data_IF_988458395442
#
_entry.id   IF_988458395442
#
_cell.length_a   1.000
_cell.length_b   1.000
_cell.length_c   1.000
_cell.angle_alpha   90.00
_cell.angle_beta   90.00
_cell.angle_gamma   90.00
#
_symmetry.space_group_name_H-M   'P 1'
#
loop_
_entity.id
_entity.type
_entity.pdbx_description
1 polymer ?
#
# COMPACT_ATOMS: atom_id res chain seq x y z
N UNK A 1 -6.08 -19.41 -7.00
CA UNK A 1 -6.43 -17.59 -7.09
C UNK A 1 -5.81 -17.73 -5.58
N UNK A 2 -4.68 -16.28 -5.16
CA UNK A 2 -4.56 -16.45 -4.02
C UNK A 2 -5.47 -15.53 -2.81
N UNK A 3 -6.29 -14.93 -3.96
CA UNK A 3 -7.66 -14.38 -2.93
C UNK A 3 -8.66 -15.13 -1.52
N UNK A 4 -8.53 -16.15 -2.35
CA UNK A 4 -8.88 -17.29 -1.12
C UNK A 4 -8.33 -18.13 -0.35
N UNK A 5 -7.22 -17.80 -0.03
CA UNK A 5 -6.11 -17.81 1.11
C UNK A 5 -5.81 -16.42 1.75
N UNK A 6 -6.29 -15.16 1.38
CA UNK A 6 -5.46 -14.55 1.79
C UNK A 6 -6.85 -13.84 2.85
N UNK A 7 -7.76 -14.24 3.78
CA UNK A 7 -8.67 -14.29 4.98
C UNK A 7 -7.51 -14.72 5.86
N UNK A 8 -6.78 -16.20 5.41
CA UNK A 8 -6.36 -17.11 6.43
C UNK A 8 -4.84 -16.37 7.03
N UNK A 9 -4.37 -15.77 5.52
CA UNK A 9 -2.78 -14.90 5.59
C UNK A 9 -3.48 -13.69 6.92
N UNK A 10 -4.32 -13.15 6.87
CA UNK A 10 -4.42 -12.13 7.57
C UNK A 10 -4.94 -12.43 8.98
N UNK A 11 -5.56 -13.40 9.27
CA UNK A 11 -5.47 -14.27 10.70
C UNK A 11 -4.55 -14.59 11.09
N UNK A 12 -3.33 -15.27 10.17
CA UNK A 12 -2.06 -15.23 11.00
C UNK A 12 -1.26 -14.15 11.24
N UNK A 13 -1.53 -13.32 10.35
CA UNK A 13 -0.54 -12.21 10.33
C UNK A 13 -0.58 -11.00 11.62
N UNK A 14 -2.62 -11.28 11.99
CA UNK A 14 -3.06 -10.51 13.20
C UNK A 14 -2.57 -11.15 14.37
N UNK A 15 -2.38 -12.28 14.53
CA UNK A 15 -2.57 -13.03 15.64
C UNK A 15 -0.81 -12.86 15.51
N UNK A 16 0.10 -12.70 14.67
CA UNK A 16 1.53 -12.69 14.78
C UNK A 16 2.14 -11.36 15.32
N UNK A 17 1.23 -10.47 15.34
CA UNK A 17 1.39 -8.53 15.18
C UNK A 17 0.69 -8.39 15.83
N UNK A 18 0.26 -8.01 17.11
CA UNK A 18 -0.50 -6.95 17.87
C UNK A 18 -0.76 -5.66 17.45
N UNK A 19 -2.05 -4.91 16.81
CA UNK A 19 -2.06 -3.71 16.56
C UNK A 19 -1.77 -3.77 14.93
N UNK A 20 -1.40 -4.78 14.07
CA UNK A 20 -1.64 -4.99 12.49
C UNK A 20 -3.09 -4.50 12.25
N UNK A 21 -4.19 -5.30 13.09
CA UNK A 21 -5.39 -4.67 12.44
C UNK A 21 -5.75 -4.38 11.14
N UNK A 22 -5.40 -5.60 10.47
CA UNK A 22 -5.15 -5.89 8.95
C UNK A 22 -6.54 -6.62 8.70
N UNK A 23 -7.53 -5.73 7.21
CA UNK A 23 -8.86 -6.86 7.38
C UNK A 23 -8.38 -6.89 5.47
N UNK A 24 -9.33 -7.44 4.84
CA UNK A 24 -9.42 -7.96 3.44
C UNK A 24 -11.11 -7.30 3.74
N UNK A 25 -10.90 -6.92 2.00
CA UNK A 25 -12.39 -6.14 1.84
C UNK A 25 -12.27 -6.91 0.23
N UNK A 26 -13.97 -7.37 0.34
CA UNK A 26 -13.61 -7.69 -1.44
C UNK A 26 -14.01 -6.66 -2.52
N UNK A 27 -14.39 -5.48 -1.59
CA UNK A 27 -14.52 -3.94 -2.68
C UNK A 27 -14.39 -2.91 -1.82
N UNK A 28 -14.26 -2.02 -2.50
CA UNK A 28 -13.90 -0.61 -1.74
C UNK A 28 -15.83 0.11 -1.02
N UNK A 29 -16.68 -0.50 -1.02
CA UNK A 29 -17.73 -0.17 -0.18
C UNK A 29 -17.31 -0.68 1.42
N UNK A 30 -17.30 -2.07 1.12
CA UNK A 30 -17.21 -2.77 2.44
C UNK A 30 -16.02 -2.08 3.06
N UNK A 31 -14.69 -1.80 2.51
CA UNK A 31 -13.87 -1.03 3.31
C UNK A 31 -14.09 0.44 3.98
N UNK A 32 -15.29 1.04 3.03
CA UNK A 32 -15.49 2.18 3.59
C UNK A 32 -16.70 2.00 4.66
N UNK A 33 -17.34 0.83 5.23
CA UNK A 33 -18.12 0.28 6.22
C UNK A 33 -17.29 0.55 7.31
N UNK A 34 -16.76 -0.61 7.12
CA UNK A 34 -15.20 -0.62 8.66
C UNK A 34 -14.83 0.88 9.00
N UNK A 35 -14.53 1.55 7.53
CA UNK A 35 -13.85 2.77 8.11
C UNK A 35 -14.98 3.66 9.05
N UNK A 36 -16.21 3.31 8.49
CA UNK A 36 -17.77 4.55 9.40
C UNK A 36 -16.98 3.54 11.17
N UNK A 37 -17.05 2.32 11.28
CA UNK A 37 -16.76 1.94 12.62
C UNK A 37 -15.60 2.25 13.18
N UNK A 38 -14.40 2.48 12.60
CA UNK A 38 -12.96 2.87 13.08
C UNK A 38 -13.66 4.56 13.42
N UNK A 39 -14.18 5.42 13.19
CA UNK A 39 -14.62 6.56 13.22
C UNK A 39 -15.36 6.75 14.56
N UNK A 40 -16.00 5.97 15.03
CA UNK A 40 -16.29 5.70 15.95
C UNK A 40 -15.58 5.19 17.22
N UNK A 41 -14.27 4.91 17.61
CA UNK A 41 -13.27 4.71 18.37
C UNK A 41 -12.15 5.87 18.06
N UNK A 42 -12.06 6.62 18.98
CA UNK A 42 -10.92 7.47 18.86
C UNK A 42 -9.40 6.99 18.78
N UNK A 43 -8.55 7.96 18.53
CA UNK A 43 -6.89 7.11 18.10
C UNK A 43 -6.63 5.57 17.84
N UNK A 44 -7.51 5.39 16.28
CA UNK A 44 -7.29 4.13 16.07
C UNK A 44 -7.06 3.79 14.64
N UNK A 45 -6.45 2.97 14.54
CA UNK A 45 -5.73 2.43 13.05
C UNK A 45 -5.81 1.04 12.63
N UNK A 46 -6.05 0.92 11.24
CA UNK A 46 -6.63 -0.12 10.31
C UNK A 46 -5.44 -0.65 9.27
N UNK A 47 -5.21 -1.92 8.45
CA UNK A 47 -4.96 -1.31 7.35
C UNK A 47 -6.19 -2.58 6.65
N UNK A 48 -5.82 -2.46 5.59
CA UNK A 48 -6.94 -2.96 4.67
C UNK A 48 -6.10 -3.38 3.36
N UNK A 49 -6.87 -4.66 2.58
CA UNK A 49 -6.04 -5.06 1.53
C UNK A 49 -7.42 -5.05 1.11
N UNK A 50 -7.93 -4.19 -0.43
CA UNK A 50 -9.24 -4.20 -0.76
C UNK A 50 -8.87 -4.35 -1.90
N UNK A 51 -9.93 -4.92 -2.49
CA UNK A 51 -10.14 -5.75 -3.92
C UNK A 51 -11.16 -5.28 -4.75
N UNK A 52 -10.57 -4.83 -6.10
CA UNK A 52 -11.78 -4.02 -7.11
C UNK A 52 -13.09 -4.62 -6.94
N UNK A 53 -13.04 -5.64 -6.65
CA UNK A 53 -15.12 -5.94 -6.85
C UNK A 53 -15.53 -6.67 -7.91
N UNK A 54 -17.04 -6.96 -8.28
CA UNK A 54 -17.37 -6.81 -9.52
C UNK A 54 -16.86 -8.03 -10.66
N UNK A 55 -16.51 -8.90 -9.95
CA UNK A 55 -15.62 -9.94 -10.69
C UNK A 55 -14.29 -9.59 -10.89
N UNK A 56 -13.91 -8.87 -10.51
CA UNK A 56 -12.04 -8.64 -11.17
C UNK A 56 -11.58 -8.79 -9.79
N UNK A 57 -10.02 -8.88 -10.38
CA UNK A 57 -9.13 -9.60 -9.37
C UNK A 57 -7.97 -8.61 -9.60
N UNK A 58 -8.05 -7.36 -8.84
CA UNK A 58 -7.13 -6.48 -8.31
C UNK A 58 -7.25 -5.98 -7.21
N UNK A 59 -5.98 -6.01 -6.51
CA UNK A 59 -6.06 -5.63 -4.82
C UNK A 59 -4.90 -4.27 -4.63
N UNK A 60 -5.34 -3.74 -3.67
CA UNK A 60 -4.64 -2.65 -2.99
C UNK A 60 -4.33 -2.90 -1.99
N UNK A 61 -2.90 -2.20 -1.17
CA UNK A 61 -2.99 -1.95 0.30
C UNK A 61 -3.78 -0.88 0.54
N UNK A 62 -4.29 -0.43 1.57
CA UNK A 62 -4.26 0.98 1.76
C UNK A 62 -4.08 1.02 3.52
N UNK A 63 -3.60 1.83 4.69
CA UNK A 63 -3.11 2.25 5.57
C UNK A 63 -4.76 3.20 6.02
N UNK A 64 -5.21 3.15 7.45
CA UNK A 64 -6.45 4.09 8.10
C UNK A 64 -5.88 4.51 9.46
N UNK A 65 -5.97 5.55 9.31
CA UNK A 65 -5.66 6.76 10.57
C UNK A 65 -7.24 7.21 11.02
N UNK A 66 -7.18 7.25 12.21
CA UNK A 66 -8.72 7.97 12.78
C UNK A 66 -7.59 8.98 13.90
N UNK A 67 -7.47 10.15 14.10
CA UNK A 67 -7.07 10.64 15.18
C UNK A 67 -7.71 12.17 14.96
N UNK A 68 -7.86 12.60 16.34
CA UNK A 68 -8.97 13.80 16.44
C UNK A 68 -9.88 14.36 15.64
N UNK A 69 -10.51 13.32 15.45
CA UNK A 69 -11.96 13.57 14.69
C UNK A 69 -11.68 13.43 12.60
N UNK A 70 -10.11 13.35 12.93
CA UNK A 70 -9.86 13.31 11.06
C UNK A 70 -10.07 11.52 11.02
N UNK A 71 -10.24 11.37 9.42
CA UNK A 71 -9.85 10.01 8.92
C UNK A 71 -9.12 10.46 7.74
N UNK A 72 -7.67 9.78 8.06
CA UNK A 72 -6.95 9.78 6.56
C UNK A 72 -6.42 8.19 6.26
N UNK A 73 -7.13 8.28 4.73
CA UNK A 73 -6.58 6.77 4.15
C UNK A 73 -5.38 7.67 3.27
N UNK A 74 -4.27 5.71 3.46
CA UNK A 74 -3.23 5.93 2.16
C UNK A 74 -2.99 4.34 1.67
N UNK A 75 -3.52 4.89 0.01
CA UNK A 75 -3.48 3.64 -0.31
C UNK A 75 -1.70 3.33 -1.25
N UNK A 76 -1.69 2.05 -1.05
CA UNK A 76 -0.15 2.00 -2.16
C UNK A 76 -0.83 0.91 -3.19
N UNK A 77 -0.40 1.31 -4.38
CA UNK A 77 -0.79 0.72 -5.60
C UNK A 77 1.02 -0.22 -5.90
N UNK A 78 0.49 -1.25 -6.01
CA UNK A 78 2.21 -2.05 -6.42
C UNK A 78 2.47 -1.84 -7.60
N UNK A 79 0.95 -1.68 -8.94
CA UNK A 79 1.26 -1.72 -10.00
C UNK A 79 1.35 -0.29 -10.65
N UNK A 80 1.73 0.29 -11.97
CA UNK A 80 1.48 1.53 -12.71
C UNK A 80 0.64 1.43 -12.80
N UNK A 81 -0.30 3.09 -12.87
CA UNK A 81 -2.00 3.72 -12.99
C UNK A 81 -1.60 3.57 -14.03
N UNK A 82 -1.15 3.45 -14.91
CA UNK A 82 -1.48 2.97 -16.88
C UNK A 82 -2.22 1.80 -17.11
N UNK A 83 -2.54 1.07 -16.36
CA UNK A 83 -3.25 -0.28 -16.07
C UNK A 83 -4.76 -0.31 -15.90
N UNK A 84 -5.44 -0.80 -16.46
CA UNK A 84 -7.08 -1.04 -16.08
C UNK A 84 -7.39 -1.22 -14.70
N UNK A 85 -7.02 -2.43 -14.72
CA UNK A 85 -7.31 -2.52 -12.92
C UNK A 85 -6.88 -1.54 -11.71
N UNK A 86 -5.85 -1.24 -11.68
CA UNK A 86 -4.94 -0.11 -10.63
C UNK A 86 -6.31 0.99 -11.11
N UNK A 87 -5.96 1.47 -11.87
CA UNK A 87 -6.84 2.85 -12.46
C UNK A 87 -8.46 3.11 -11.91
N UNK A 88 -8.90 1.90 -12.20
CA UNK A 88 -10.05 1.36 -12.02
C UNK A 88 -10.60 0.93 -10.61
N UNK A 89 -9.64 0.64 -9.81
CA UNK A 89 -9.62 0.52 -8.31
C UNK A 89 -9.52 1.89 -7.30
N UNK A 90 -8.57 3.07 -8.49
CA UNK A 90 -8.68 3.83 -7.64
C UNK A 90 -10.00 4.67 -8.11
N UNK A 91 -10.27 4.92 -8.73
CA UNK A 91 -11.51 5.40 -9.24
C UNK A 91 -12.86 5.23 -8.44
N UNK A 92 -12.88 3.93 -8.04
CA UNK A 92 -13.88 3.36 -7.39
C UNK A 92 -13.90 3.93 -5.49
N UNK A 93 -12.64 3.79 -5.32
CA UNK A 93 -12.22 3.68 -3.71
C UNK A 93 -12.31 5.75 -3.64
N UNK A 94 -11.83 6.48 -4.62
CA UNK A 94 -11.96 8.12 -5.01
C UNK A 94 -13.68 8.00 -4.49
N UNK A 95 -14.33 7.91 -5.50
CA UNK A 95 -16.39 8.15 -5.71
C UNK A 95 -16.54 7.39 -4.38
N UNK A 96 -16.51 6.38 -3.88
CA UNK A 96 -16.98 5.51 -2.58
C UNK A 96 -16.85 6.93 -1.34
N UNK A 97 -15.21 6.69 -1.14
CA UNK A 97 -15.18 7.60 -0.33
C UNK A 97 -15.79 8.94 -0.40
N UNK A 98 -15.50 10.09 -1.07
CA UNK A 98 -16.42 11.22 -1.52
C UNK A 98 -18.22 11.00 -1.68
N UNK A 99 -18.32 10.09 -1.14
CA UNK A 99 -19.80 10.01 -0.90
C UNK A 99 -20.22 9.51 0.06
N UNK A 100 -19.26 8.81 0.80
CA UNK A 100 -19.47 8.14 2.10
C UNK A 100 -18.83 8.74 3.49
N UNK A 101 -17.82 9.18 2.82
CA UNK A 101 -16.95 9.60 3.76
C UNK A 101 -16.11 11.02 3.07
N UNK A 102 -17.10 12.28 3.22
CA UNK A 102 -16.75 13.09 2.69
C UNK A 102 -15.27 14.27 2.90
N UNK A 103 -15.37 13.86 4.46
CA UNK A 103 -14.62 14.56 5.11
C UNK A 103 -13.05 14.10 5.28
N UNK A 104 -13.03 12.69 4.81
CA UNK A 104 -11.39 11.62 4.78
C UNK A 104 -10.60 11.96 3.64
N UNK A 105 -9.45 12.22 4.20
CA UNK A 105 -8.23 12.41 3.27
C UNK A 105 -7.45 11.49 2.30
N UNK A 106 -7.89 11.45 1.38
CA UNK A 106 -7.71 9.98 1.13
C UNK A 106 -6.08 10.11 -0.24
N UNK A 107 -5.27 9.50 -0.36
CA UNK A 107 -4.16 9.63 -1.16
C UNK A 107 -3.79 8.09 -1.79
N UNK A 108 -3.01 7.88 -3.00
CA UNK A 108 -2.86 6.48 -3.06
C UNK A 108 -1.62 7.00 -4.17
N UNK A 109 -0.56 6.06 -3.66
CA UNK A 109 0.70 5.99 -3.93
C UNK A 109 0.91 4.89 -4.90
N UNK A 110 1.91 5.30 -6.30
CA UNK A 110 1.85 4.33 -7.03
C UNK A 110 3.39 4.17 -7.36
N UNK A 111 3.73 2.55 -6.77
CA UNK A 111 5.11 2.31 -6.67
C UNK A 111 5.95 1.95 -8.04
N UNK A 112 4.95 1.02 -8.87
CA UNK A 112 5.41 0.38 -9.94
C UNK A 112 6.50 -0.49 -9.35
N UNK A 113 5.97 -1.85 -8.41
CA UNK A 113 7.29 -2.68 -8.13
C UNK A 113 6.83 -3.56 -8.48
N UNK A 114 5.43 -4.26 -9.17
CA UNK A 114 4.79 -4.90 -9.49
C UNK A 114 5.38 -5.32 -10.80
N UNK A 115 4.82 -6.10 -11.59
CA UNK A 115 5.13 -6.74 -13.02
C UNK A 115 4.19 -7.85 -13.12
N UNK A 116 4.07 -8.99 -12.32
CA UNK A 116 3.25 -9.96 -12.53
C UNK A 116 1.30 -9.78 -12.75
N UNK A 117 1.34 -10.43 -13.37
CA UNK A 117 -0.46 -10.43 -13.48
C UNK A 117 -1.08 -10.56 -12.29
N UNK A 118 -0.67 -11.46 -11.57
CA UNK A 118 -1.20 -12.70 -10.42
C UNK A 118 -1.00 -12.11 -8.81
N UNK A 119 -0.45 -11.08 -8.60
CA UNK A 119 0.63 -11.18 -7.18
C UNK A 119 -0.33 -10.30 -6.64
N UNK A 120 -1.25 -9.43 -6.84
CA UNK A 120 -1.69 -8.43 -6.05
C UNK A 120 -1.93 -8.18 -4.67
N UNK A 121 -2.80 -9.22 -4.38
CA UNK A 121 -3.24 -9.82 -3.17
C UNK A 121 -1.97 -9.66 -2.31
N UNK A 122 -0.85 -10.85 -2.90
CA UNK A 122 0.21 -10.90 -2.02
C UNK A 122 0.77 -9.58 -1.69
N UNK A 123 1.23 -9.02 -2.66
CA UNK A 123 1.79 -7.48 -2.76
C UNK A 123 0.86 -6.83 -1.84
N UNK A 124 -0.33 -6.21 -1.82
CA UNK A 124 -1.00 -5.89 -0.72
C UNK A 124 -0.56 -6.58 0.74
N UNK A 125 -0.78 -7.48 0.76
CA UNK A 125 -0.40 -8.21 2.12
C UNK A 125 0.99 -8.18 2.41
N UNK A 126 2.20 -8.33 2.07
CA UNK A 126 2.98 -7.92 2.25
C UNK A 126 3.24 -6.29 2.63
N UNK A 127 2.48 -5.54 1.69
CA UNK A 127 2.10 -3.83 2.07
C UNK A 127 1.63 -3.47 3.33
N UNK A 128 0.69 -4.09 3.59
CA UNK A 128 0.07 -3.72 5.25
C UNK A 128 0.37 -4.09 6.19
N UNK A 129 1.42 -5.14 6.19
CA UNK A 129 2.61 -5.73 7.40
C UNK A 129 3.72 -5.06 7.66
N UNK A 130 4.12 -4.04 6.45
CA UNK A 130 5.07 -3.16 6.29
C UNK A 130 4.65 -1.67 7.04
N UNK A 131 3.36 -1.33 6.27
CA UNK A 131 2.66 0.06 6.83
C UNK A 131 2.58 -0.03 8.36
N UNK A 132 2.11 -0.86 8.75
CA UNK A 132 2.46 -1.27 10.64
C UNK A 132 3.66 -1.45 10.88
N UNK A 133 4.36 -1.89 9.95
CA UNK A 133 6.08 -1.77 10.89
C UNK A 133 6.90 -0.45 11.23
N UNK A 134 6.41 0.42 9.92
CA UNK A 134 7.22 1.26 9.79
C UNK A 134 6.04 2.18 10.05
N UNK A 135 5.21 2.10 11.37
CA UNK A 135 4.16 3.28 11.58
C UNK A 135 4.26 4.56 11.87
N UNK A 136 5.51 4.68 12.51
CA UNK A 136 6.28 6.01 12.78
C UNK A 136 6.21 6.99 11.37
N UNK A 137 6.44 6.54 10.38
CA UNK A 137 6.46 7.56 9.32
C UNK A 137 5.37 7.37 8.70
N UNK A 138 4.68 6.32 8.44
CA UNK A 138 3.06 6.34 8.30
C UNK A 138 2.12 7.56 8.81
N UNK A 139 2.43 7.75 10.28
CA UNK A 139 1.68 9.06 11.21
C UNK A 139 2.24 9.95 10.30
N UNK A 140 3.41 10.16 9.76
CA UNK A 140 4.02 11.52 9.21
C UNK A 140 3.27 11.95 7.84
N UNK A 141 2.73 10.74 6.98
CA UNK A 141 2.48 10.59 5.98
C UNK A 141 0.88 10.70 6.46
N UNK A 142 0.47 10.50 7.11
CA UNK A 142 -1.13 11.06 7.27
C UNK A 142 -1.68 12.17 7.87
N UNK A 143 -0.26 12.82 8.38
CA UNK A 143 0.00 14.04 9.26
C UNK A 143 -0.60 15.06 7.90
N UNK A 144 0.56 14.79 6.59
CA UNK A 144 0.90 15.30 5.31
C UNK A 144 -0.60 15.35 4.61
N UNK A 145 -1.32 13.89 4.67
CA UNK A 145 -2.13 14.04 4.02
C UNK A 145 -3.51 14.37 4.47
N UNK A 146 -3.61 15.17 6.23
CA UNK A 146 -5.12 15.73 6.58
C UNK A 146 -4.88 16.75 6.18
N UNK A 147 -3.78 17.39 6.76
CA UNK A 147 -3.00 18.79 6.19
C UNK A 147 -3.30 19.13 4.58
N UNK A 148 -3.44 18.08 3.41
CA UNK A 148 -3.60 18.76 2.13
C UNK A 148 -1.96 18.68 1.72
N UNK A 149 -0.77 18.20 2.46
CA UNK A 149 0.69 19.07 2.15
C UNK A 149 1.63 17.59 1.36
N UNK A 150 0.52 16.32 0.83
CA UNK A 150 1.06 15.61 0.05
C UNK A 150 0.87 15.85 -1.69
N UNK A 151 1.99 15.80 -2.04
CA UNK A 151 2.28 16.48 -3.46
C UNK A 151 1.25 15.52 -4.16
N UNK A 152 0.15 15.40 -4.68
CA UNK A 152 -0.61 14.65 -5.47
C UNK A 152 -0.65 15.57 -7.25
N UNK A 153 -0.57 14.52 -7.67
CA UNK A 153 -0.94 14.81 -9.27
C UNK A 153 -2.48 14.20 -9.49
N UNK A 154 -3.20 15.42 -10.08
CA UNK A 154 -4.76 15.29 -9.94
C UNK A 154 -4.93 15.36 -8.07
N UNK A 155 -6.34 14.46 -8.29
CA UNK A 155 -6.79 14.78 -6.66
C UNK A 155 -6.43 13.72 -5.50
N UNK A 156 -5.98 12.50 -6.21
CA UNK A 156 -5.40 11.70 -4.49
C UNK A 156 -4.20 10.76 -5.17
N UNK A 157 -3.68 10.95 -6.51
CA UNK A 157 -2.75 10.28 -6.73
C UNK A 157 -1.25 11.06 -6.57
N UNK A 158 -0.46 10.19 -5.75
CA UNK A 158 1.08 10.64 -6.13
C UNK A 158 1.75 9.57 -6.13
N UNK A 159 2.46 10.43 -7.84
CA UNK A 159 3.19 9.27 -8.74
C UNK A 159 4.39 8.78 -8.09
N UNK A 160 5.06 7.95 -8.98
CA UNK A 160 6.29 7.12 -8.78
C UNK A 160 7.37 7.85 -8.23
N UNK A 161 7.24 9.08 -8.76
CA UNK A 161 8.76 9.37 -8.81
C UNK A 161 8.71 10.78 -7.12
N UNK A 162 7.51 11.26 -7.19
CA UNK A 162 7.23 11.75 -5.56
C UNK A 162 7.07 10.95 -4.58
N UNK A 163 6.46 9.42 -4.53
CA UNK A 163 6.54 8.13 -3.76
C UNK A 163 7.92 7.80 -3.33
N UNK A 164 8.94 7.66 -4.79
CA UNK A 164 10.29 7.35 -4.16
C UNK A 164 11.03 8.16 -3.10
N UNK A 165 10.10 9.39 -3.15
CA UNK A 165 11.37 9.84 -1.56
C UNK A 165 10.16 10.16 -1.19
N UNK A 166 8.70 9.68 -0.94
CA UNK A 166 8.22 9.20 0.41
C UNK A 166 8.00 8.32 1.43
N UNK A 167 8.12 6.92 0.46
CA UNK A 167 7.90 6.00 1.06
C UNK A 167 9.31 5.22 1.45
N UNK A 168 9.24 4.17 2.59
CA UNK A 168 10.38 3.98 3.19
C UNK A 168 11.03 3.10 2.54
N UNK A 169 12.37 2.75 2.13
CA UNK A 169 12.88 1.86 1.03
C UNK A 169 12.69 0.11 1.84
N UNK A 170 12.50 -0.30 2.82
CA UNK A 170 11.35 -1.17 3.33
C UNK A 170 10.51 -1.79 2.36
N UNK A 171 9.68 -0.72 2.00
CA UNK A 171 8.91 -0.95 1.23
C UNK A 171 9.01 -2.16 -0.14
N UNK A 172 9.95 -1.77 -0.92
CA UNK A 172 10.78 -1.94 -2.17
C UNK A 172 11.63 -3.67 -2.46
N UNK A 173 11.23 -4.47 -1.25
CA UNK A 173 12.22 -5.57 -0.73
C UNK A 173 11.45 -6.40 -1.80
N UNK A 174 10.34 -6.66 -2.79
CA UNK A 174 9.86 -7.13 -3.49
C UNK A 174 9.54 -6.62 -5.46
N UNK A 175 10.24 -5.75 -5.48
CA UNK A 175 10.78 -4.92 -6.69
C UNK A 175 10.89 -5.75 -7.87
N UNK A 176 9.85 -6.56 -8.33
CA UNK A 176 10.21 -7.09 -9.68
C UNK A 176 11.10 -7.15 -10.88
N UNK A 177 11.21 -5.42 -11.14
CA UNK A 177 12.37 -5.30 -12.02
C UNK A 177 13.29 -4.88 -11.60
N UNK A 178 14.60 -5.39 -11.99
CA UNK A 178 15.65 -4.39 -11.78
C UNK A 178 16.13 -3.23 -12.31
N UNK A 179 15.54 -2.64 -13.62
CA UNK A 179 15.53 -1.35 -13.87
C UNK A 179 14.75 -0.07 -13.05
N UNK A 180 13.22 -0.81 -12.48
CA UNK A 180 12.70 0.02 -11.16
C UNK A 180 13.76 0.19 -10.16
N UNK A 181 14.29 -0.68 -9.21
CA UNK A 181 14.90 -0.95 -8.28
C UNK A 181 16.05 0.30 -8.68
N UNK A 182 16.62 -0.37 -9.42
CA UNK A 182 18.06 1.30 -9.90
C UNK A 182 17.42 2.23 -10.02
N UNK A 183 16.30 2.75 -11.03
CA UNK A 183 15.93 3.89 -10.87
C UNK A 183 15.46 4.68 -9.32
N UNK A 184 15.06 3.57 -8.77
CA UNK A 184 14.70 3.80 -7.52
C UNK A 184 16.01 4.46 -6.58
N UNK A 185 16.96 3.89 -6.71
CA UNK A 185 18.27 3.47 -5.89
C UNK A 185 18.83 5.16 -6.78
N UNK A 186 18.93 5.78 -8.04
CA UNK A 186 19.42 6.56 -8.35
C UNK A 186 18.72 7.72 -7.79
N UNK A 187 17.16 8.01 -7.53
CA UNK A 187 16.30 8.96 -7.47
C UNK A 187 16.76 9.27 -5.77
N UNK A 188 17.34 8.55 -4.86
CA UNK A 188 17.23 7.85 -3.59
C UNK A 188 18.37 7.25 -3.10
N UNK A 189 19.91 7.68 -3.17
CA UNK A 189 21.05 7.07 -3.02
C UNK A 189 21.09 6.82 -1.61
N UNK A 190 20.64 7.08 -1.22
CA UNK A 190 20.85 7.14 0.38
C UNK A 190 20.30 5.61 0.82
N UNK A 191 19.29 5.46 -0.38
CA UNK A 191 18.67 3.92 0.29
C UNK A 191 19.69 2.75 -0.54
N UNK A 192 20.32 3.08 -1.08
CA UNK A 192 21.55 1.88 -1.38
C UNK A 192 21.50 1.23 -0.09
N UNK A 193 22.61 1.62 0.75
CA UNK A 193 23.21 0.95 1.77
C UNK A 193 21.86 0.62 3.55
N UNK A 194 20.82 0.93 3.43
CA UNK A 194 19.65 0.70 3.84
C UNK A 194 19.82 -0.98 3.78
N UNK A 195 19.71 -1.47 4.99
CA UNK A 195 19.72 -2.86 5.30
C UNK A 195 18.14 -3.44 5.38
N UNK A 196 18.08 -4.02 4.85
CA UNK A 196 16.49 -4.32 5.00
C UNK A 196 15.98 -5.57 5.21
N UNK A 197 16.75 -6.60 6.15
CA UNK A 197 16.52 -7.76 6.55
C UNK A 197 17.67 -7.97 7.79
N UNK A 198 17.14 -8.86 8.53
CA UNK A 198 18.24 -9.36 9.73
C UNK A 198 18.96 -10.37 8.75
N UNK A 199 19.31 -10.40 7.78
CA UNK A 199 20.52 -11.18 6.77
C UNK A 199 21.57 -10.37 7.00
N UNK A 200 21.45 -8.61 7.00
CA UNK A 200 22.28 -7.87 6.41
C UNK A 200 21.97 -7.39 5.28
N UNK A 201 21.20 -7.44 4.31
CA UNK A 201 21.07 -7.47 2.77
C UNK A 201 20.54 -5.76 2.93
N UNK A 202 20.85 -5.59 2.13
CA UNK A 202 20.75 -4.32 0.99
C UNK A 202 19.57 -4.52 0.20
N UNK A 203 18.72 -3.60 -0.57
CA UNK A 203 17.99 -3.63 -1.46
C UNK A 203 18.60 -4.52 -2.85
N UNK A 204 19.82 -4.17 -3.22
CA UNK A 204 19.94 -4.43 -4.78
C UNK A 204 20.50 -5.92 -4.26
N UNK A 205 21.43 -6.57 -2.84
CA UNK A 205 21.83 -7.66 -2.85
C UNK A 205 20.70 -8.70 -2.51
N UNK A 206 19.72 -7.90 -1.71
CA UNK A 206 18.68 -8.86 -1.27
C UNK A 206 17.79 -9.32 -2.75
N UNK A 207 17.56 -8.46 -4.34
CA UNK A 207 17.08 -8.23 -5.42
C UNK A 207 17.64 -9.52 -6.16
N UNK A 208 18.82 -9.23 -6.11
CA UNK A 208 20.28 -10.31 -7.38
C UNK A 208 19.98 -11.83 -6.27
N UNK A 209 19.42 -11.93 -4.99
CA UNK A 209 19.51 -13.72 -4.40
C UNK A 209 18.65 -13.85 -5.24
N UNK A 210 17.12 -13.61 -5.45
CA UNK A 210 16.01 -13.30 -6.10
C UNK A 210 15.39 -13.65 -7.34
N UNK A 211 16.84 -12.64 -7.99
CA UNK A 211 16.86 -13.13 -9.38
C UNK A 211 17.18 -14.55 -9.63
N UNK A 212 15.63 -14.89 -10.90
CA UNK A 212 15.89 -16.05 -11.59
C UNK A 212 15.53 -16.18 -13.01
N UNK A 213 15.96 -16.51 -14.03
CA UNK A 213 16.12 -16.43 -15.22
C UNK A 213 14.63 -17.90 -15.55
N UNK A 214 13.86 -17.60 -16.17
CA UNK A 214 12.61 -18.08 -16.73
C UNK A 214 13.35 -19.02 -18.33
N UNK A 215 13.18 -20.03 -18.37
CA UNK A 215 13.37 -20.28 -19.95
C UNK A 215 12.22 -20.53 -20.41
N UNK A 216 11.79 -19.52 -21.55
CA UNK A 216 10.33 -19.77 -22.47
C UNK A 216 9.96 -21.37 -22.73
#
# INVERSE_FOLDING_TARGET
>A
NDIALIPDFIDIANKKKAGLNAIFCNNPLEMVEKVKQLLLLENSSARFIVNLGCGGIHCMAVDCLVSDGKCSLIGIEPVGMNSSGPALLAIRLQSICKRELPEAALAIFETDMQRSYGECAMFSLFLVKKMHKESAQFQELHKKNIDQNLPKSGEIIVSVSQTNNLLPPSLMKHVQSPKRLEAYLESRPEAADVVVNKKGETLLSRQQRYIATIEA
#
